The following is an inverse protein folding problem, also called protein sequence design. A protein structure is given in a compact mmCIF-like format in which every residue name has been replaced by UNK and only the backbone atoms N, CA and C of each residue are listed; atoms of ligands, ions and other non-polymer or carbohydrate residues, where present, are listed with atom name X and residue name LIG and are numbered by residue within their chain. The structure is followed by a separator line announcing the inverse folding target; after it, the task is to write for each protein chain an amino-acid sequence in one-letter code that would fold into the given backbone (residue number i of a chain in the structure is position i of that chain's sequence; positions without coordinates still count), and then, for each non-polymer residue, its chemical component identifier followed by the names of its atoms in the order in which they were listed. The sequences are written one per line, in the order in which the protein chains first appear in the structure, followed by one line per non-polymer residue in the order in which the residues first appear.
data_IF_506706027126
#
_entry.id   IF_506706027126
#
_cell.length_a   1.000
_cell.length_b   1.000
_cell.length_c   1.000
_cell.angle_alpha   90.00
_cell.angle_beta   90.00
_cell.angle_gamma   90.00
#
_symmetry.space_group_name_H-M   'P 1'
#
loop_
_entity.id
_entity.type
_entity.pdbx_description
1 polymer ?
#
# COMPACT_ATOMS: atom_id res chain seq x y z
N UNK A 1 -0.31 27.35 -7.41
CA UNK A 1 -2.00 26.65 -6.59
C UNK A 1 -1.83 26.28 -5.41
N UNK A 2 -0.68 25.49 -5.01
CA UNK A 2 -0.52 24.39 -3.78
C UNK A 2 -0.27 25.66 -3.07
N UNK A 3 0.85 26.39 -2.64
CA UNK A 3 1.49 27.65 -2.16
C UNK A 3 0.54 28.75 -1.50
N UNK A 4 -0.53 28.83 -2.89
CA UNK A 4 -1.80 29.79 -2.25
C UNK A 4 -2.90 29.27 -1.81
N UNK A 5 -2.95 27.97 -2.09
CA UNK A 5 -3.91 27.15 -1.01
C UNK A 5 -3.95 27.56 0.26
N UNK A 6 -1.99 27.27 0.73
CA UNK A 6 -1.85 27.02 1.67
C UNK A 6 -1.66 28.52 2.47
N UNK A 7 -1.66 29.53 1.59
CA UNK A 7 -1.92 30.92 2.37
C UNK A 7 -3.18 31.39 2.53
N UNK A 8 -4.32 31.01 1.80
CA UNK A 8 -5.72 31.47 1.90
C UNK A 8 -6.44 30.68 3.05
N UNK A 9 -5.97 29.28 3.31
CA UNK A 9 -7.13 28.46 3.75
C UNK A 9 -6.34 27.30 5.06
N UNK A 10 -4.84 27.30 4.57
CA UNK A 10 -4.08 26.33 5.69
C UNK A 10 -2.55 26.75 6.21
N UNK A 11 -2.84 28.28 6.29
CA UNK A 11 -1.40 29.47 6.99
C UNK A 11 -0.05 28.18 7.98
N UNK A 12 -0.94 27.80 8.84
CA UNK A 12 -0.01 26.56 9.31
C UNK A 12 0.71 25.99 8.54
N UNK A 13 0.44 25.38 7.11
CA UNK A 13 1.98 24.36 6.61
C UNK A 13 2.07 25.42 5.48
N UNK A 14 1.82 26.90 5.80
CA UNK A 14 3.05 27.98 4.31
C UNK A 14 3.82 27.18 4.06
N UNK A 15 4.79 27.39 5.42
CA UNK A 15 6.13 27.38 5.10
C UNK A 15 6.69 25.46 3.98
N UNK A 16 6.17 24.64 4.49
CA UNK A 16 6.06 23.51 4.20
C UNK A 16 5.82 23.22 2.35
N UNK A 17 4.49 23.80 2.61
CA UNK A 17 4.47 24.16 0.40
C UNK A 17 5.12 25.16 0.32
N UNK A 18 5.75 26.01 0.53
CA UNK A 18 6.94 27.12 -0.44
C UNK A 18 7.84 26.24 -0.50
N UNK A 19 8.29 25.65 0.55
CA UNK A 19 9.40 24.20 0.05
C UNK A 19 9.53 23.56 -0.70
N UNK A 20 8.22 22.93 -0.63
CA UNK A 20 7.56 22.36 -1.77
C UNK A 20 7.78 22.53 -3.30
N UNK A 21 7.28 24.01 -3.16
CA UNK A 21 7.48 24.50 -4.13
C UNK A 21 8.97 24.74 -4.83
N UNK A 22 9.69 25.36 -4.04
CA UNK A 22 11.36 25.64 -4.20
C UNK A 22 11.64 23.98 -4.31
N UNK A 23 11.62 23.04 -3.62
CA UNK A 23 11.89 21.76 -4.00
C UNK A 23 12.00 20.87 -5.39
N UNK A 24 10.56 21.48 -6.34
CA UNK A 24 9.95 20.79 -7.57
C UNK A 24 10.42 21.94 -8.64
N UNK A 25 11.03 23.04 -8.38
CA UNK A 25 10.85 23.95 -8.84
C UNK A 25 12.94 23.40 -9.56
N UNK A 26 13.85 22.59 -9.17
CA UNK A 26 14.62 22.20 -9.34
C UNK A 26 15.00 20.15 -9.68
N UNK A 27 16.00 20.13 -9.97
CA UNK A 27 16.33 18.70 -10.61
C UNK A 27 16.27 18.19 -8.96
N UNK A 28 15.93 16.53 -8.75
CA UNK A 28 15.71 15.49 -7.32
C UNK A 28 17.25 15.54 -6.82
N UNK A 29 17.54 16.62 -5.87
CA UNK A 29 18.59 16.41 -5.34
C UNK A 29 19.32 14.91 -4.47
N UNK A 30 18.45 14.00 -5.02
CA UNK A 30 18.71 12.45 -3.93
C UNK A 30 19.81 11.92 -5.02
N UNK A 31 21.02 11.87 -5.16
CA UNK A 31 21.86 10.75 -5.73
C UNK A 31 21.86 9.36 -5.90
N UNK A 32 22.32 8.99 -6.77
CA UNK A 32 22.39 7.57 -6.84
C UNK A 32 23.66 7.00 -7.87
N UNK A 33 24.75 7.24 -6.99
CA UNK A 33 25.78 7.21 -7.98
C UNK A 33 26.55 5.63 -8.73
N UNK A 34 26.87 5.50 -9.03
CA UNK A 34 27.05 3.60 -10.00
C UNK A 34 27.76 3.01 -9.39
N UNK A 35 27.13 1.92 -8.47
CA UNK A 35 27.87 0.96 -7.90
C UNK A 35 27.54 1.62 -6.40
N UNK A 36 27.04 2.19 -6.17
CA UNK A 36 26.46 2.77 -4.24
C UNK A 36 25.36 2.66 -4.69
N UNK A 37 24.17 2.72 -5.61
CA UNK A 37 23.22 2.46 -5.75
C UNK A 37 22.07 1.99 -4.51
N UNK A 38 22.42 0.79 -3.60
CA UNK A 38 21.74 0.23 -2.95
C UNK A 38 22.02 0.74 -1.23
N UNK A 39 23.00 1.77 -0.95
CA UNK A 39 23.87 2.20 -0.33
C UNK A 39 23.20 3.45 0.04
N UNK A 40 22.70 4.17 -1.31
CA UNK A 40 21.98 5.51 -1.40
C UNK A 40 20.76 5.35 -1.29
N UNK A 41 20.19 4.36 -1.51
CA UNK A 41 18.53 4.06 -0.91
C UNK A 41 19.11 3.87 0.37
N UNK A 42 19.42 2.67 0.57
CA UNK A 42 19.44 2.53 2.46
C UNK A 42 19.86 3.90 3.46
N UNK A 43 20.79 4.51 3.15
CA UNK A 43 20.65 5.88 3.44
C UNK A 43 19.57 6.73 3.40
N UNK A 44 18.92 6.84 2.50
CA UNK A 44 18.06 8.06 2.23
C UNK A 44 16.46 7.19 2.58
N UNK A 45 16.58 5.74 2.87
CA UNK A 45 15.59 4.89 3.50
C UNK A 45 14.85 5.58 5.00
N UNK A 46 15.77 6.30 5.69
CA UNK A 46 15.41 6.87 7.20
C UNK A 46 15.03 8.47 6.86
N UNK A 47 14.77 8.68 5.68
CA UNK A 47 14.25 9.93 5.49
C UNK A 47 12.59 10.22 5.38
N UNK A 48 12.63 8.51 4.67
CA UNK A 48 11.52 8.61 3.84
C UNK A 48 9.95 8.67 4.65
N UNK A 49 8.69 9.11 3.96
CA UNK A 49 7.89 9.79 5.10
C UNK A 49 6.65 9.09 4.73
N UNK A 50 5.95 8.09 5.47
CA UNK A 50 5.36 6.78 5.05
C UNK A 50 3.52 7.52 4.58
N UNK A 51 3.86 9.02 4.31
CA UNK A 51 2.45 9.62 3.02
C UNK A 51 2.94 9.54 2.40
N UNK A 52 4.46 10.02 1.95
CA UNK A 52 4.77 10.31 0.19
C UNK A 52 6.35 10.84 0.47
N UNK A 53 6.18 11.13 -0.63
CA UNK A 53 7.56 12.07 -1.43
C UNK A 53 7.58 13.56 -1.12
N UNK A 54 6.65 13.91 -1.04
CA UNK A 54 6.49 15.71 -0.73
C UNK A 54 6.72 15.67 0.99
N UNK A 55 6.35 14.93 2.08
CA UNK A 55 6.51 14.89 2.89
C UNK A 55 8.30 14.56 3.77
N UNK A 56 8.91 13.51 2.60
CA UNK A 56 10.05 13.44 2.86
C UNK A 56 10.82 14.09 2.44
N UNK A 57 10.50 14.95 1.27
CA UNK A 57 11.22 16.47 0.98
C UNK A 57 11.18 17.06 2.09
N UNK A 58 10.00 17.50 2.51
CA UNK A 58 10.08 18.46 3.71
C UNK A 58 10.55 17.66 4.68
N UNK A 59 10.39 16.62 5.26
CA UNK A 59 11.35 16.20 6.49
C UNK A 59 12.94 16.54 5.76
N UNK A 60 13.41 15.71 5.02
CA UNK A 60 15.18 15.76 4.47
C UNK A 60 15.46 17.45 4.31
N UNK A 61 14.92 18.28 4.02
CA UNK A 61 15.53 19.50 3.95
C UNK A 61 15.30 20.65 5.31
N UNK A 62 14.28 19.88 6.06
CA UNK A 62 14.45 20.73 7.66
C UNK A 62 15.44 19.96 8.38
N UNK A 63 15.77 18.72 7.91
CA UNK A 63 16.65 18.15 9.33
C UNK A 63 18.59 18.92 8.54
N UNK A 64 18.38 18.53 7.07
CA UNK A 64 19.57 19.09 6.40
C UNK A 64 19.93 20.83 7.17
N UNK A 65 18.79 21.87 7.26
CA UNK A 65 18.63 23.07 7.87
C UNK A 65 19.20 23.11 9.32
N UNK A 66 18.84 22.18 10.20
CA UNK A 66 19.25 21.42 11.90
C UNK A 66 20.48 21.25 11.77
N UNK A 67 21.09 20.70 10.63
CA UNK A 67 22.45 19.79 11.10
C UNK A 67 23.85 20.77 11.50
N UNK A 68 24.40 20.34 11.74
CA UNK A 68 25.56 21.21 12.56
C UNK A 68 26.53 21.32 11.38
N UNK A 69 26.43 19.97 9.98
CA UNK A 69 27.72 19.84 9.30
C UNK A 69 26.48 19.50 8.15
N UNK A 70 26.03 20.65 7.53
CA UNK A 70 25.14 20.45 6.05
C UNK A 70 26.18 19.43 5.10
N UNK A 71 27.42 19.53 4.99
CA UNK A 71 28.40 19.11 4.01
C UNK A 71 28.51 17.48 4.47
N UNK A 72 28.71 16.95 5.46
CA UNK A 72 28.26 15.61 6.06
C UNK A 72 26.98 15.19 5.76
N UNK A 73 25.79 15.91 6.95
CA UNK A 73 24.92 15.68 6.35
C UNK A 73 24.17 15.15 4.98
N UNK A 74 24.55 16.03 3.78
CA UNK A 74 24.65 15.67 2.17
C UNK A 74 25.11 14.67 2.01
N UNK A 75 26.64 14.17 2.47
CA UNK A 75 27.19 12.95 2.30
C UNK A 75 26.44 11.95 2.43
N UNK A 76 26.58 11.58 3.54
CA UNK A 76 25.68 10.33 4.49
C UNK A 76 24.46 10.40 3.81
N UNK A 77 23.76 11.16 3.31
CA UNK A 77 22.19 10.54 2.94
C UNK A 77 22.29 10.72 1.39
N UNK A 78 23.47 10.93 0.63
CA UNK A 78 23.79 11.09 -0.75
C UNK A 78 22.57 12.04 -1.50
N UNK A 79 22.75 13.10 -1.30
CA UNK A 79 22.39 14.29 -1.21
C UNK A 79 23.17 15.28 -2.36
N UNK A 80 22.84 15.61 -3.13
CA UNK A 80 23.72 16.96 -4.06
C UNK A 80 23.99 18.53 -2.96
N UNK A 81 24.67 19.25 -2.21
CA UNK A 81 25.27 20.39 -1.92
C UNK A 81 24.52 20.99 -1.69
N UNK A 82 24.70 21.59 -3.47
CA UNK A 82 24.61 22.62 -4.25
C UNK A 82 22.92 22.89 -4.75
N UNK A 83 22.45 21.89 -5.34
CA UNK A 83 20.74 21.72 -5.02
C UNK A 83 20.37 22.25 -3.44
N UNK A 84 21.04 21.42 -2.43
CA UNK A 84 19.98 21.33 -1.15
C UNK A 84 20.51 22.99 -1.04
N UNK A 85 21.58 23.58 -1.21
CA UNK A 85 21.62 25.01 -0.65
C UNK A 85 21.12 25.95 -1.82
N UNK A 86 20.56 25.55 -3.36
CA UNK A 86 19.84 26.38 -3.52
C UNK A 86 18.48 26.13 -3.24
N UNK A 87 18.08 25.15 -3.20
CA UNK A 87 16.52 25.16 -2.76
C UNK A 87 16.15 26.29 -1.34
N UNK A 88 17.12 25.73 -0.33
CA UNK A 88 17.05 26.75 0.48
C UNK A 88 17.39 28.57 -0.19
N UNK A 89 17.70 28.59 -0.34
CA UNK A 89 17.71 30.28 -1.22
C UNK A 89 16.26 30.78 -1.95
N UNK A 90 16.00 29.47 -2.43
CA UNK A 90 14.77 29.73 -3.44
C UNK A 90 13.20 29.18 -2.23
N UNK A 91 13.38 28.99 -0.92
CA UNK A 91 12.45 28.89 -0.14
C UNK A 91 12.40 30.24 0.37
N UNK A 92 13.73 30.93 0.73
CA UNK A 92 13.86 32.12 1.32
C UNK A 92 12.94 33.60 0.54
N UNK A 93 13.72 33.41 -0.88
CA UNK A 93 13.08 34.03 -1.94
C UNK A 93 11.18 33.97 -1.53
N UNK A 94 10.52 32.76 -2.11
CA UNK A 94 9.45 32.65 -1.88
C UNK A 94 8.44 33.21 -0.62
N UNK A 95 9.24 32.42 0.48
CA UNK A 95 8.79 33.31 1.52
C UNK A 95 8.41 34.85 1.73
N UNK A 96 9.50 35.73 1.19
CA UNK A 96 9.69 37.04 1.30
C UNK A 96 8.73 37.58 -0.24
N UNK A 97 8.66 36.63 -1.17
CA UNK A 97 7.58 37.03 -2.20
C UNK A 97 5.90 36.58 -1.89
N UNK A 98 5.50 35.20 -0.91
CA UNK A 98 4.09 35.22 -0.42
C UNK A 98 3.90 36.02 0.95
N UNK A 99 5.11 36.85 1.76
CA UNK A 99 4.17 37.40 2.35
C UNK A 99 4.06 39.10 2.04
N UNK A 100 5.00 39.50 1.02
CA UNK A 100 4.61 40.10 0.59
C UNK A 100 2.94 40.92 -0.35
N UNK A 101 2.93 39.20 -0.67
CA UNK A 101 1.53 38.99 -1.67
C UNK A 101 0.19 39.01 -0.89
N UNK A 102 0.54 38.43 0.14
CA UNK A 102 -0.35 37.93 1.14
C UNK A 102 -0.56 39.08 2.31
N UNK A 103 0.30 40.22 2.31
CA UNK A 103 0.02 41.01 3.70
C UNK A 103 0.64 40.60 4.87
N UNK A 104 0.96 39.20 4.88
CA UNK A 104 1.21 38.29 6.27
C UNK A 104 2.60 38.88 6.66
N UNK A 105 2.61 39.06 8.16
CA UNK A 105 3.88 39.00 8.52
C UNK A 105 4.82 38.16 9.29
N UNK A 106 4.22 37.29 9.50
CA UNK A 106 5.02 36.20 9.13
C UNK A 106 4.24 34.37 8.40
N UNK A 107 5.15 33.79 8.17
CA UNK A 107 4.51 32.32 7.51
C UNK A 107 4.76 31.26 8.98
N UNK A 108 3.57 30.31 8.63
CA UNK A 108 3.58 29.44 10.05
C UNK A 108 4.37 27.75 9.16
N UNK A 109 4.52 27.23 10.21
CA UNK A 109 5.07 25.67 10.11
C UNK A 109 4.67 24.96 11.39
N UNK A 110 4.67 23.58 10.67
CA UNK A 110 4.17 22.33 11.77
C UNK A 110 2.89 21.94 11.86
N UNK A 111 1.92 22.29 11.22
CA UNK A 111 0.70 22.06 11.01
C UNK A 111 0.21 20.37 10.68
N UNK A 112 -0.80 20.20 10.30
CA UNK A 112 -1.29 18.75 10.56
C UNK A 112 -0.65 18.45 9.02
N UNK A 113 0.29 17.73 8.76
CA UNK A 113 1.02 17.15 7.85
C UNK A 113 -0.18 16.74 6.26
N UNK A 114 -1.19 16.65 6.59
CA UNK A 114 -2.50 16.01 6.10
C UNK A 114 -3.01 17.41 4.63
N UNK A 115 -2.62 18.42 5.82
CA UNK A 115 -2.95 19.78 4.97
C UNK A 115 -1.95 20.07 3.72
N UNK A 116 -0.39 19.79 4.54
CA UNK A 116 0.39 19.54 3.32
C UNK A 116 -0.24 18.85 1.82
N UNK A 117 -0.58 17.73 1.97
CA UNK A 117 -0.73 17.07 1.28
C UNK A 117 -2.65 17.44 0.09
N UNK A 118 -3.19 18.22 1.27
CA UNK A 118 -4.57 18.48 0.78
C UNK A 118 -4.32 19.93 -0.25
N UNK A 119 -2.98 20.67 -0.01
CA UNK A 119 -2.76 21.67 -0.67
C UNK A 119 -2.32 21.12 -1.88
N UNK A 120 -1.48 19.86 -1.83
CA UNK A 120 -1.08 19.25 -3.04
C UNK A 120 -2.14 19.16 -4.00
N UNK A 121 -3.19 18.06 -3.45
CA UNK A 121 -4.09 18.10 -4.28
C UNK A 121 -4.71 19.19 -4.57
N UNK A 122 -4.97 20.29 -4.28
CA UNK A 122 -5.32 21.43 -5.14
C UNK A 122 -4.57 22.13 -5.67
N UNK A 123 -3.36 21.81 -5.60
CA UNK A 123 -2.33 22.45 -7.05
C UNK A 123 -2.02 21.17 -7.99
N UNK A 124 -2.27 20.37 -7.68
CA UNK A 124 -2.32 19.36 -8.96
C UNK A 124 -3.35 17.98 -9.06
N UNK A 125 -4.84 18.95 -9.32
CA UNK A 125 -6.07 18.02 -9.55
C UNK A 125 -6.05 17.30 -10.88
N UNK A 126 -4.99 17.56 -11.77
CA UNK A 126 -5.24 16.97 -12.85
C UNK A 126 -4.40 15.49 -12.74
N UNK A 127 -3.36 14.97 -11.83
CA UNK A 127 -2.78 14.50 -11.28
C UNK A 127 -2.85 13.29 -10.12
N UNK A 128 -4.20 13.78 -10.13
CA UNK A 128 -5.20 12.65 -8.68
C UNK A 128 -5.29 11.03 -9.52
N UNK A 129 -4.21 10.32 -8.80
CA UNK A 129 -4.41 9.16 -9.51
C UNK A 129 -5.04 8.06 -8.87
N UNK A 130 -6.12 6.98 -9.11
CA UNK A 130 -6.82 5.94 -8.29
C UNK A 130 -6.23 4.92 -8.88
N UNK A 131 -6.09 4.19 -7.74
CA UNK A 131 -5.16 2.60 -7.81
C UNK A 131 -6.48 1.62 -8.73
N UNK A 132 -6.64 0.76 -9.59
CA UNK A 132 -6.77 0.05 -10.22
C UNK A 132 -6.94 -1.19 -9.58
N UNK A 133 -8.36 -2.09 -9.28
CA UNK A 133 -8.73 -3.07 -8.26
C UNK A 133 -7.51 -4.34 -8.64
N UNK A 134 -6.63 -4.56 -9.85
CA UNK A 134 -5.66 -5.36 -9.81
C UNK A 134 -4.35 -5.08 -10.13
N UNK A 135 -3.09 -5.50 -9.68
CA UNK A 135 -1.75 -4.97 -10.08
C UNK A 135 -1.18 -3.74 -9.62
N UNK A 136 -0.29 -3.17 -9.87
CA UNK A 136 0.23 -1.54 -9.48
C UNK A 136 -0.24 -0.45 -10.45
N UNK A 137 -0.90 -0.78 -10.85
CA UNK A 137 -1.40 0.59 -11.96
C UNK A 137 -2.24 1.43 -11.32
N UNK A 138 -2.07 2.40 -11.81
CA UNK A 138 -2.95 3.46 -11.17
C UNK A 138 -3.77 4.52 -12.40
N UNK A 139 -4.96 4.72 -12.70
CA UNK A 139 -5.79 5.42 -13.76
C UNK A 139 -5.33 6.97 -13.09
N UNK A 140 -5.64 7.70 -13.87
CA UNK A 140 -5.87 9.07 -14.13
C UNK A 140 -6.59 9.77 -15.26
N UNK A 141 -6.67 11.46 -14.71
CA UNK A 141 -7.75 11.84 -16.03
C UNK A 141 -7.76 11.26 -17.13
N UNK A 142 -8.70 11.23 -17.69
CA UNK A 142 -8.66 10.73 -19.25
C UNK A 142 -8.31 9.89 -19.47
N UNK A 143 -7.84 8.76 -18.47
CA UNK A 143 -7.71 6.98 -18.54
C UNK A 143 -6.48 7.01 -18.83
N UNK A 144 -5.46 7.79 -18.39
CA UNK A 144 -4.53 7.63 -18.48
C UNK A 144 -3.95 6.67 -17.60
N UNK A 145 -3.25 5.44 -17.95
CA UNK A 145 -2.46 3.98 -17.03
C UNK A 145 -1.08 4.64 -16.62
N UNK A 146 -0.78 4.49 -15.45
CA UNK A 146 0.70 4.57 -15.19
C UNK A 146 1.18 3.98 -14.00
N UNK A 147 2.75 3.35 -13.71
CA UNK A 147 2.74 3.10 -12.30
C UNK A 147 3.50 4.39 -11.89
N UNK A 148 3.75 3.71 -10.39
CA UNK A 148 4.57 4.55 -9.35
C UNK A 148 5.83 3.87 -9.77
N UNK A 149 6.80 5.19 -9.94
CA UNK A 149 8.29 5.43 -10.37
C UNK A 149 9.03 4.61 -9.04
N UNK A 150 10.14 3.65 -9.04
CA UNK A 150 10.49 3.53 -8.54
C UNK A 150 11.48 3.94 -7.08
N UNK A 151 11.55 5.18 -7.85
CA UNK A 151 12.84 6.35 -6.49
C UNK A 151 11.47 6.76 -5.94
N UNK A 152 9.82 6.60 -5.84
CA UNK A 152 9.03 7.05 -4.95
C UNK A 152 9.20 6.36 -3.75
N UNK A 153 9.02 6.87 -2.66
CA UNK A 153 8.55 6.20 -1.51
C UNK A 153 7.12 5.38 -1.26
N UNK A 154 6.44 5.84 -2.03
CA UNK A 154 5.42 4.76 -2.65
C UNK A 154 5.53 3.55 -3.64
N UNK A 155 6.49 3.19 -4.09
CA UNK A 155 6.71 2.05 -5.13
C UNK A 155 5.81 1.50 -4.98
N UNK A 156 6.05 0.75 -3.70
CA UNK A 156 5.18 -0.41 -3.36
C UNK A 156 4.00 -0.47 -2.07
N UNK A 157 3.62 1.05 -2.04
CA UNK A 157 2.46 1.16 -1.60
C UNK A 157 1.54 1.15 -2.37
N UNK A 158 0.19 0.40 -1.67
CA UNK A 158 -1.05 0.32 -1.69
C UNK A 158 -2.21 1.09 -1.22
N UNK A 159 -1.91 2.64 -1.49
CA UNK A 159 -2.75 3.37 -1.38
C UNK A 159 -3.51 3.81 -2.84
N UNK A 160 -4.82 3.65 -2.16
CA UNK A 160 -6.14 3.91 -2.92
C UNK A 160 -6.21 4.73 -3.61
N UNK A 161 -5.74 6.13 -3.29
CA UNK A 161 -5.78 7.53 -4.30
C UNK A 161 -3.65 7.91 -3.86
N UNK A 162 -3.27 8.53 -4.84
CA UNK A 162 -2.38 8.76 -4.77
C UNK A 162 -2.32 10.44 -5.10
N UNK A 163 -1.40 11.40 -5.26
CA UNK A 163 -1.42 12.61 -6.04
C UNK A 163 0.21 12.80 -6.40
N UNK A 164 0.80 12.84 -7.64
CA UNK A 164 1.71 12.85 -8.09
C UNK A 164 1.98 14.39 -8.75
N UNK A 165 3.26 14.99 -8.33
CA UNK A 165 3.54 16.04 -9.35
C UNK A 165 4.01 16.05 -10.94
N UNK A 166 4.45 15.16 -11.18
CA UNK A 166 4.72 14.39 -12.79
C UNK A 166 4.61 13.27 -13.03
N UNK A 167 4.65 13.26 -14.16
CA UNK A 167 3.92 12.04 -14.91
C UNK A 167 4.86 12.22 -16.56
N UNK A 168 5.68 10.97 -15.65
CA UNK A 168 7.07 10.56 -16.80
C UNK A 168 6.83 9.40 -17.75
N UNK A 169 6.33 9.83 -18.98
CA UNK A 169 6.56 8.77 -20.48
C UNK A 169 7.91 8.21 -20.60
N UNK A 170 8.15 7.52 -20.46
CA UNK A 170 9.19 6.42 -21.07
C UNK A 170 8.77 5.33 -21.86
N UNK A 171 8.82 3.39 -21.72
CA UNK A 171 8.76 2.75 -21.84
C UNK A 171 6.93 2.22 -21.33
N UNK A 172 7.62 3.42 -20.45
CA UNK A 172 6.09 3.03 -19.60
C UNK A 172 5.75 4.41 -18.52
N UNK A 173 4.81 4.70 -18.78
CA UNK A 173 3.96 5.83 -17.64
C UNK A 173 4.09 5.98 -16.59
N UNK A 174 5.15 7.06 -15.61
CA UNK A 174 5.56 6.47 -14.26
C UNK A 174 5.15 7.95 -13.52
N UNK A 175 4.31 7.39 -12.71
CA UNK A 175 4.11 8.74 -11.56
C UNK A 175 5.24 8.85 -10.36
N UNK A 176 5.63 10.27 -10.39
CA UNK A 176 6.79 10.97 -9.88
C UNK A 176 6.39 11.63 -8.66
N UNK A 177 7.42 11.85 -7.63
CA UNK A 177 6.83 12.53 -6.62
C UNK A 177 5.54 12.54 -5.51
N UNK A 178 5.31 10.96 -5.75
CA UNK A 178 3.59 10.53 -5.01
C UNK A 178 3.63 10.82 -3.79
N UNK A 179 2.73 11.08 -3.66
CA UNK A 179 2.00 11.33 -1.86
C UNK A 179 0.34 10.60 -2.07
N UNK A 180 -0.26 10.13 -0.64
CA UNK A 180 -1.10 9.70 -0.39
C UNK A 180 -2.27 10.50 -0.51
N UNK A 181 -3.40 9.88 -0.85
CA UNK A 181 -4.68 11.36 -1.01
C UNK A 181 -5.56 10.35 -0.12
N UNK A 182 -6.18 10.51 0.74
CA UNK A 182 -7.29 10.53 1.22
C UNK A 182 -8.50 10.33 0.10
N UNK A 183 -9.39 9.85 1.05
CA UNK A 183 -10.82 9.61 -0.21
C UNK A 183 -11.73 10.76 0.22
N UNK A 184 -11.63 10.91 1.10
CA UNK A 184 -12.59 12.64 1.81
C UNK A 184 -12.34 13.59 1.23
N UNK A 185 -11.02 13.73 0.53
CA UNK A 185 -10.17 15.17 -0.08
C UNK A 185 -11.14 14.92 -1.53
N UNK A 186 -11.26 14.22 -1.94
CA UNK A 186 -11.47 14.17 -3.32
C UNK A 186 -12.82 14.58 -3.78
N UNK A 187 -13.37 15.15 -2.81
CA UNK A 187 -14.53 16.12 -3.27
C UNK A 187 -14.30 17.40 -3.18
N UNK A 188 -12.92 17.76 -2.71
CA UNK A 188 -12.44 19.12 -3.16
C UNK A 188 -12.08 19.63 -4.69
N UNK A 189 -11.83 18.39 -5.27
CA UNK A 189 -11.70 18.27 -6.94
C UNK A 189 -12.51 19.26 -7.75
N UNK A 190 -12.62 19.26 -8.96
CA UNK A 190 -13.08 19.99 -9.66
C UNK A 190 -14.01 19.08 -10.39
N UNK A 191 -15.32 19.35 -10.88
CA UNK A 191 -16.27 18.56 -11.25
C UNK A 191 -16.12 17.74 -12.15
N UNK A 192 -15.47 18.09 -13.13
CA UNK A 192 -14.97 17.80 -14.55
C UNK A 192 -13.76 16.29 -14.21
N UNK A 193 -12.89 16.27 -13.12
CA UNK A 193 -11.86 15.94 -12.76
C UNK A 193 -12.69 14.58 -12.09
N UNK A 194 -13.75 14.73 -11.16
CA UNK A 194 -14.28 13.72 -10.00
C UNK A 194 -15.14 12.59 -11.48
N UNK A 195 -15.72 13.42 -12.56
CA UNK A 195 -16.35 12.37 -13.37
C UNK A 195 -15.45 12.18 -14.10
N UNK A 196 -14.31 12.28 -14.55
CA UNK A 196 -13.55 11.69 -15.47
C UNK A 196 -12.90 10.27 -14.72
N UNK A 197 -12.41 10.57 -13.46
CA UNK A 197 -11.96 9.36 -12.55
C UNK A 197 -13.08 8.32 -12.04
N UNK A 198 -14.39 8.70 -12.30
CA UNK A 198 -15.34 7.77 -12.21
C UNK A 198 -15.53 7.60 -10.43
N UNK A 199 -15.35 8.76 -9.53
CA UNK A 199 -14.67 8.49 -8.30
C UNK A 199 -16.38 9.17 -8.03
N UNK A 200 -16.78 7.79 -7.00
CA UNK A 200 -18.12 8.08 -6.71
C UNK A 200 -18.13 9.19 -5.01
N UNK A 201 -18.56 10.41 -5.56
CA UNK A 201 -18.78 11.39 -4.32
C UNK A 201 -19.60 10.98 -3.17
N UNK A 202 -18.33 10.73 -2.09
CA UNK A 202 -18.77 10.74 -0.60
C UNK A 202 -19.27 11.80 -0.63
N UNK A 203 -21.00 11.46 -0.18
CA UNK A 203 -21.93 12.14 0.60
C UNK A 203 -21.83 12.79 1.50
N UNK A 204 -22.19 14.22 1.20
CA UNK A 204 -21.52 15.38 2.43
C UNK A 204 -22.57 14.97 3.02
N UNK A 205 -21.54 14.59 4.79
CA UNK A 205 -21.68 13.83 5.76
C UNK A 205 -21.76 15.14 6.36
N UNK A 206 -22.59 15.82 7.19
CA UNK A 206 -22.64 16.98 7.98
C UNK A 206 -21.19 17.12 9.55
N UNK A 207 -20.79 18.37 9.11
CA UNK A 207 -19.87 18.89 10.37
C UNK A 207 -20.38 18.22 11.66
N UNK A 208 -19.38 17.43 12.29
CA UNK A 208 -19.45 16.88 13.72
C UNK A 208 -19.65 17.77 14.65
N UNK A 209 -21.38 17.60 15.20
CA UNK A 209 -21.45 18.47 16.62
C UNK A 209 -21.29 17.40 17.35
N UNK A 210 -20.71 17.39 18.46
CA UNK A 210 -20.62 16.95 19.52
C UNK A 210 -22.06 16.36 20.72
N UNK A 211 -21.63 15.68 20.92
CA UNK A 211 -22.99 15.29 22.11
C UNK A 211 -24.13 14.52 21.93
N UNK A 212 -24.32 13.34 21.91
CA UNK A 212 -25.09 12.34 22.21
C UNK A 212 -26.55 12.22 21.24
N UNK A 213 -26.49 11.56 20.76
CA UNK A 213 -28.00 10.43 21.52
C UNK A 213 -27.96 9.06 20.52
N UNK A 214 -28.52 8.11 20.51
CA UNK A 214 -28.55 6.55 20.06
C UNK A 214 -28.71 6.39 18.64
N UNK A 215 -27.32 5.96 17.85
CA UNK A 215 -27.75 5.40 16.30
C UNK A 215 -28.52 4.09 16.60
N UNK A 216 -29.28 3.59 15.42
CA UNK A 216 -29.92 2.94 15.42
C UNK A 216 -29.50 1.69 15.41
N UNK A 217 -30.10 0.28 15.72
CA UNK A 217 -29.80 -0.83 16.11
C UNK A 217 -29.06 -1.65 15.37
N UNK A 218 -27.29 -1.33 15.52
CA UNK A 218 -26.35 -2.30 14.66
C UNK A 218 -25.85 -3.22 15.10
N UNK A 219 -26.92 -4.17 14.83
CA UNK A 219 -26.35 -5.61 15.36
C UNK A 219 -25.38 -5.66 15.77
N UNK A 220 -25.05 -6.19 17.16
CA UNK A 220 -24.09 -6.38 17.96
C UNK A 220 -23.11 -7.64 17.35
N UNK A 221 -24.10 -8.74 16.91
CA UNK A 221 -23.69 -9.70 16.45
C UNK A 221 -24.48 -10.72 15.20
N UNK A 222 -23.51 -11.45 14.48
CA UNK A 222 -24.48 -12.21 13.74
C UNK A 222 -24.64 -13.63 13.41
N UNK A 223 -25.64 -14.32 13.59
CA UNK A 223 -25.29 -15.95 13.62
C UNK A 223 -25.27 -16.24 12.30
N UNK A 224 -24.24 -17.28 12.38
CA UNK A 224 -23.78 -18.27 10.91
C UNK A 224 -24.40 -19.19 11.25
N UNK A 225 -25.25 -20.05 10.56
CA UNK A 225 -25.78 -21.56 11.71
C UNK A 225 -25.82 -21.06 12.62
N UNK A 226 -25.17 -22.21 13.47
CA UNK A 226 -25.16 -21.93 15.16
C UNK A 226 -24.09 -21.44 15.37
N UNK A 227 -23.18 -20.66 14.56
CA UNK A 227 -22.06 -19.82 15.35
C UNK A 227 -22.79 -18.57 15.58
N UNK A 228 -22.66 -17.87 16.51
CA UNK A 228 -22.45 -16.40 16.18
C UNK A 228 -21.33 -15.60 16.85
N UNK A 229 -21.25 -14.91 16.15
CA UNK A 229 -20.20 -14.08 15.85
C UNK A 229 -20.26 -12.83 16.23
N UNK A 230 -18.93 -12.10 17.00
CA UNK A 230 -19.62 -10.38 17.45
C UNK A 230 -18.81 -9.52 16.20
N UNK A 231 -20.13 -8.20 15.85
CA UNK A 231 -19.22 -7.20 15.41
C UNK A 231 -19.13 -6.20 16.22
N UNK A 232 -17.71 -5.86 15.99
CA UNK A 232 -16.99 -4.96 16.80
C UNK A 232 -16.55 -3.59 15.73
N UNK A 233 -16.98 -2.17 16.27
CA UNK A 233 -16.57 -1.13 15.70
C UNK A 233 -15.24 -0.60 15.83
N UNK A 234 -14.41 -0.75 14.33
CA UNK A 234 -12.77 -0.32 14.89
C UNK A 234 -12.41 0.86 13.96
N UNK A 235 -12.64 1.66 13.88
CA UNK A 235 -12.33 3.19 13.64
C UNK A 235 -13.60 3.80 12.70
N UNK A 236 -14.79 3.01 13.22
CA UNK A 236 -15.79 3.87 12.64
C UNK A 236 -16.68 2.55 11.93
N UNK A 237 -15.50 1.79 11.86
CA UNK A 237 -16.54 0.71 10.55
C UNK A 237 -16.76 -0.85 11.43
N UNK A 238 -18.20 -1.27 11.15
CA UNK A 238 -18.15 -2.49 11.33
C UNK A 238 -17.57 -3.96 11.29
N UNK A 239 -16.30 -4.47 11.84
CA UNK A 239 -15.90 -5.84 11.71
C UNK A 239 -16.39 -6.81 12.20
N UNK A 240 -17.15 -8.22 11.29
CA UNK A 240 -17.08 -9.49 12.26
C UNK A 240 -15.62 -10.07 12.66
N UNK A 241 -16.10 -10.00 13.79
CA UNK A 241 -15.23 -11.03 14.84
C UNK A 241 -14.76 -12.46 14.69
N UNK A 242 -13.91 -13.09 13.70
CA UNK A 242 -13.75 -14.61 13.35
C UNK A 242 -13.31 -15.19 14.38
N UNK A 243 -13.54 -15.48 15.31
CA UNK A 243 -12.63 -16.04 16.50
C UNK A 243 -11.84 -17.89 15.94
N UNK A 244 -10.72 -18.50 16.11
CA UNK A 244 -10.19 -19.67 15.23
C UNK A 244 -10.63 -20.45 16.10
N UNK A 245 -10.96 -20.50 17.31
CA UNK A 245 -12.23 -21.74 17.61
C UNK A 245 -13.11 -21.77 16.76
N UNK A 246 -13.86 -20.74 16.24
CA UNK A 246 -15.42 -21.12 16.11
C UNK A 246 -14.77 -21.27 14.39
N UNK A 247 -13.74 -21.41 13.39
CA UNK A 247 -13.17 -21.78 12.26
C UNK A 247 -14.22 -23.37 12.04
N UNK A 248 -13.93 -23.96 12.72
CA UNK A 248 -14.02 -25.25 11.97
C UNK A 248 -15.88 -25.45 12.21
N UNK A 249 -16.75 -24.80 12.86
CA UNK A 249 -17.98 -24.68 12.67
C UNK A 249 -18.35 -23.81 11.49
N UNK A 250 -17.75 -22.89 11.21
CA UNK A 250 -17.94 -21.78 10.27
C UNK A 250 -17.50 -22.70 9.01
N UNK A 251 -16.89 -23.49 8.71
CA UNK A 251 -16.72 -24.58 7.81
C UNK A 251 -17.48 -25.42 7.66
N UNK A 252 -18.40 -25.77 8.25
CA UNK A 252 -19.24 -26.63 8.11
C UNK A 252 -21.09 -25.49 7.89
N UNK A 253 -20.74 -24.40 8.41
CA UNK A 253 -22.11 -23.64 8.22
C UNK A 253 -22.27 -23.55 6.91
N UNK A 254 -20.96 -22.86 6.39
CA UNK A 254 -20.61 -22.80 4.69
C UNK A 254 -20.92 -21.21 4.31
N UNK A 255 -20.85 -20.68 3.23
CA UNK A 255 -21.47 -19.29 2.90
C UNK A 255 -22.90 -18.99 2.48
N UNK A 256 -23.39 -20.51 2.48
CA UNK A 256 -24.79 -20.40 2.39
C UNK A 256 -26.08 -19.91 3.69
N UNK A 257 -25.27 -20.41 4.73
CA UNK A 257 -25.65 -20.17 6.34
C UNK A 257 -25.34 -19.00 6.59
N UNK A 258 -24.75 -18.17 5.40
CA UNK A 258 -24.54 -16.23 5.46
C UNK A 258 -25.97 -15.75 5.39
N UNK A 259 -26.38 -14.49 6.09
CA UNK A 259 -27.33 -13.69 5.53
C UNK A 259 -26.79 -12.41 4.50
N UNK A 260 -27.69 -12.59 3.82
CA UNK A 260 -27.60 -11.41 2.54
C UNK A 260 -26.82 -10.69 2.36
N UNK A 261 -27.33 -9.58 3.78
CA UNK A 261 -27.09 -8.05 4.04
C UNK A 261 -25.55 -8.20 4.56
N UNK A 262 -25.02 -9.51 5.52
CA UNK A 262 -23.40 -9.42 6.00
C UNK A 262 -23.04 -10.13 4.61
N UNK A 263 -22.81 -10.43 3.95
CA UNK A 263 -21.88 -11.19 2.89
C UNK A 263 -21.00 -10.30 2.46
N UNK A 264 -20.94 -8.85 2.73
CA UNK A 264 -20.20 -7.64 1.77
C UNK A 264 -19.72 -7.22 3.30
N UNK A 265 -19.86 -7.77 5.12
CA UNK A 265 -19.20 -7.04 5.64
C UNK A 265 -18.11 -7.55 5.75
N UNK A 266 -17.07 -6.70 6.54
CA UNK A 266 -16.13 -6.96 6.67
C UNK A 266 -15.31 -7.53 7.66
N UNK A 267 -14.36 -8.96 8.02
CA UNK A 267 -13.99 -10.08 8.26
C UNK A 267 -12.81 -9.70 8.74
N UNK A 268 -12.17 -10.17 10.19
CA UNK A 268 -11.23 -10.28 10.84
C UNK A 268 -11.12 -12.25 11.53
N UNK A 269 -10.18 -12.46 10.99
CA UNK A 269 -9.35 -13.22 12.01
C UNK A 269 -8.97 -13.14 13.05
N UNK A 270 -9.55 -13.69 14.49
CA UNK A 270 -8.64 -13.46 15.35
C UNK A 270 -8.02 -14.94 15.79
N UNK A 271 -6.53 -14.48 16.33
CA UNK A 271 -6.19 -15.89 17.37
C UNK A 271 -5.86 -15.08 18.56
N UNK A 272 -5.53 -15.89 19.97
CA UNK A 272 -5.14 -15.48 20.76
C UNK A 272 -3.93 -14.16 21.16
N UNK A 273 -3.12 -13.99 19.79
CA UNK A 273 -2.07 -13.42 20.37
C UNK A 273 -2.13 -11.93 19.36
N UNK A 274 -3.59 -11.94 18.62
CA UNK A 274 -3.94 -10.82 18.10
C UNK A 274 -4.80 -11.44 16.47
N UNK A 275 -4.89 -10.23 15.55
CA UNK A 275 -5.76 -10.59 14.29
C UNK A 275 -4.82 -11.66 13.30
N UNK A 276 -5.08 -12.14 12.68
CA UNK A 276 -4.23 -13.54 11.53
C UNK A 276 -4.96 -13.01 10.21
N UNK A 277 -4.08 -12.61 9.53
CA UNK A 277 -4.32 -12.25 7.73
C UNK A 277 -4.69 -10.23 8.04
N UNK A 278 -5.57 -10.44 6.97
CA UNK A 278 -5.97 -8.91 6.44
C UNK A 278 -7.41 -9.26 6.83
N UNK A 279 -7.95 -8.07 6.45
CA UNK A 279 -9.48 -7.42 6.41
C UNK A 279 -10.14 -7.90 5.03
N UNK A 280 -11.06 -8.52 5.25
CA UNK A 280 -11.30 -9.43 3.78
C UNK A 280 -13.13 -9.20 3.82
N UNK A 281 -13.79 -9.29 2.98
CA UNK A 281 -15.14 -9.83 3.11
C UNK A 281 -15.39 -10.92 3.69
N UNK A 282 -16.72 -11.14 4.50
CA UNK A 282 -17.19 -12.28 4.96
C UNK A 282 -17.13 -13.52 4.25
N UNK A 283 -18.09 -13.19 3.17
CA UNK A 283 -18.29 -14.38 2.23
C UNK A 283 -17.53 -14.99 1.84
N UNK A 284 -16.58 -14.07 1.12
CA UNK A 284 -14.88 -14.46 0.86
C UNK A 284 -13.98 -15.15 2.00
N UNK A 285 -14.20 -14.79 2.95
CA UNK A 285 -13.27 -15.40 4.29
C UNK A 285 -13.89 -16.72 4.31
N UNK A 286 -15.46 -17.02 4.43
CA UNK A 286 -16.18 -18.31 4.39
C UNK A 286 -15.32 -19.27 3.27
N UNK A 287 -15.25 -18.62 2.25
CA UNK A 287 -14.46 -19.89 1.13
C UNK A 287 -13.23 -19.85 1.21
N UNK A 288 -12.89 -18.84 1.90
CA UNK A 288 -10.99 -19.48 2.07
C UNK A 288 -10.82 -20.43 3.01
N UNK A 289 -11.36 -20.16 4.14
CA UNK A 289 -11.27 -20.89 5.30
C UNK A 289 -10.99 -22.44 5.39
N UNK A 290 -11.62 -23.35 4.39
CA UNK A 290 -11.88 -24.72 4.35
C UNK A 290 -10.44 -25.04 3.59
N UNK A 291 -9.58 -24.11 2.78
CA UNK A 291 -8.08 -24.09 2.34
C UNK A 291 -6.82 -23.35 3.03
N UNK A 292 -7.18 -23.00 3.99
CA UNK A 292 -6.32 -21.73 4.41
C UNK A 292 -5.35 -22.64 5.80
N UNK A 293 -4.18 -23.18 5.72
CA UNK A 293 -3.68 -23.18 6.60
C UNK A 293 -3.34 -22.30 8.38
N UNK A 294 -3.97 -23.24 9.18
CA UNK A 294 -4.21 -21.89 10.53
C UNK A 294 -3.53 -22.24 11.25
N UNK A 295 -2.79 -21.35 12.07
CA UNK A 295 -2.47 -21.99 13.00
C UNK A 295 -2.75 -22.24 14.64
N UNK A 296 -2.60 -23.22 14.87
CA UNK A 296 -3.19 -23.98 16.19
C UNK A 296 -3.24 -23.29 17.44
N UNK A 297 -4.00 -23.15 18.22
CA UNK A 297 -4.00 -21.90 19.44
C UNK A 297 -2.49 -21.71 20.29
N UNK A 298 -2.07 -22.62 20.00
CA UNK A 298 -0.87 -22.54 20.76
C UNK A 298 0.52 -22.95 19.94
N UNK A 299 0.67 -22.69 18.89
CA UNK A 299 1.48 -23.11 17.87
C UNK A 299 2.71 -22.10 17.93
N UNK A 300 3.95 -22.66 18.56
CA UNK A 300 5.26 -22.17 18.02
C UNK A 300 5.48 -22.02 16.43
N UNK A 301 5.11 -20.25 16.04
CA UNK A 301 5.30 -20.01 14.27
C UNK A 301 6.68 -19.99 14.57
N UNK A 302 7.25 -20.81 12.94
CA UNK A 302 8.29 -20.56 12.85
C UNK A 302 8.82 -19.17 12.39
N UNK A 303 10.06 -18.12 12.58
CA UNK A 303 10.27 -17.09 11.74
C UNK A 303 11.20 -17.32 10.55
N UNK A 304 10.48 -16.55 8.90
CA UNK A 304 11.34 -16.59 8.23
C UNK A 304 12.76 -16.00 8.27
N UNK A 305 13.75 -16.97 7.82
CA UNK A 305 15.53 -16.54 8.28
C UNK A 305 15.82 -16.16 6.82
N UNK A 306 15.50 -15.94 5.53
CA UNK A 306 16.32 -15.58 4.55
C UNK A 306 15.97 -14.00 4.58
N UNK A 307 15.04 -13.23 5.25
CA UNK A 307 14.82 -11.75 5.19
C UNK A 307 14.74 -10.93 3.65
N UNK A 308 15.64 -10.56 3.06
CA UNK A 308 15.40 -9.67 2.11
C UNK A 308 16.43 -10.28 0.94
N UNK A 309 16.88 -11.87 1.42
CA UNK A 309 18.04 -12.17 0.24
C UNK A 309 17.20 -12.52 -1.03
N UNK A 310 17.70 -12.33 -1.97
CA UNK A 310 17.33 -12.74 -3.35
C UNK A 310 18.09 -13.93 -4.19
N UNK A 311 17.09 -14.44 -4.23
CA UNK A 311 17.78 -16.20 -4.85
C UNK A 311 17.47 -16.10 -6.15
N UNK A 312 19.15 -16.53 -7.08
CA UNK A 312 18.70 -17.24 -8.55
C UNK A 312 17.98 -18.59 -8.79
N UNK A 313 17.33 -19.16 -9.18
CA UNK A 313 16.43 -20.06 -9.88
C UNK A 313 17.46 -21.19 -9.62
N UNK A 314 18.56 -21.39 -10.62
CA UNK A 314 19.85 -22.02 -10.15
C UNK A 314 20.45 -22.13 -9.15
N UNK A 315 21.48 -21.28 -9.18
CA UNK A 315 22.43 -21.05 -7.88
C UNK A 315 22.07 -21.45 -6.38
N UNK A 316 21.00 -20.95 -6.14
CA UNK A 316 19.75 -21.35 -4.96
C UNK A 316 19.39 -22.02 -5.12
N UNK A 317 19.04 -23.22 -5.94
CA UNK A 317 17.91 -24.28 -5.70
C UNK A 317 17.96 -25.04 -4.59
N UNK A 318 18.78 -25.37 -3.80
CA UNK A 318 18.30 -26.38 -2.20
C UNK A 318 17.89 -25.00 -1.23
N UNK A 319 18.15 -23.98 -1.25
CA UNK A 319 17.79 -23.35 -0.51
C UNK A 319 16.04 -22.87 -0.92
N UNK A 320 16.03 -22.42 -2.23
CA UNK A 320 14.70 -22.90 -2.93
C UNK A 320 13.95 -23.93 -2.23
N UNK A 321 14.26 -25.10 -2.95
CA UNK A 321 13.89 -26.50 -2.46
C UNK A 321 13.37 -26.44 -0.92
N UNK A 322 14.42 -26.35 0.00
CA UNK A 322 13.83 -26.39 1.24
C UNK A 322 12.55 -25.27 1.59
N UNK A 323 12.46 -24.23 1.25
CA UNK A 323 11.40 -23.18 1.55
C UNK A 323 9.83 -23.77 0.56
N UNK A 324 10.27 -24.35 -0.58
CA UNK A 324 9.05 -24.78 -1.58
C UNK A 324 7.86 -25.82 -0.36
N UNK A 325 8.05 -26.85 0.24
CA UNK A 325 7.35 -27.73 1.02
C UNK A 325 6.96 -26.90 2.11
N UNK A 326 6.96 -25.48 2.12
CA UNK A 326 6.61 -25.03 3.52
C UNK A 326 5.85 -23.68 3.23
N UNK A 327 5.42 -23.47 1.48
CA UNK A 327 4.91 -22.33 1.16
C UNK A 327 2.97 -22.29 1.52
N UNK A 328 2.61 -21.49 1.91
CA UNK A 328 1.61 -20.89 2.70
C UNK A 328 1.32 -21.49 3.63
N UNK A 329 2.25 -21.74 4.82
CA UNK A 329 2.32 -22.02 6.11
C UNK A 329 2.26 -20.53 7.11
N UNK A 330 2.01 -20.81 7.78
CA UNK A 330 1.73 -20.05 8.75
C UNK A 330 3.17 -19.25 9.37
N UNK A 331 3.48 -18.27 9.46
CA UNK A 331 4.99 -17.78 9.11
C UNK A 331 5.01 -16.58 10.25
N UNK A 332 6.38 -16.24 11.22
CA UNK A 332 6.69 -14.98 11.74
C UNK A 332 7.63 -14.59 10.56
N UNK A 333 7.19 -12.96 10.18
CA UNK A 333 8.03 -12.17 9.52
C UNK A 333 9.36 -12.10 10.21
N UNK A 334 10.66 -12.39 9.17
CA UNK A 334 12.01 -12.14 9.92
C UNK A 334 11.76 -10.77 10.53
N UNK A 335 11.25 -9.75 10.08
CA UNK A 335 11.20 -8.46 10.60
C UNK A 335 9.58 -8.46 11.60
N UNK A 336 9.68 -8.31 12.99
CA UNK A 336 8.19 -7.93 13.22
C UNK A 336 7.46 -8.89 13.97
N UNK A 337 5.81 -8.77 14.40
CA UNK A 337 5.83 -9.82 15.66
C UNK A 337 4.43 -10.17 15.42
N UNK A 338 3.55 -9.50 13.60
CA UNK A 338 2.74 -10.18 13.10
C UNK A 338 2.53 -11.60 12.35
N UNK A 339 2.06 -12.30 12.29
CA UNK A 339 2.56 -13.44 11.65
C UNK A 339 1.08 -13.17 10.31
N UNK A 340 1.80 -13.96 9.10
CA UNK A 340 1.50 -14.05 7.68
C UNK A 340 1.84 -15.33 7.35
N UNK A 341 1.46 -15.43 5.94
CA UNK A 341 1.86 -16.59 5.22
C UNK A 341 2.75 -16.11 4.46
N UNK A 342 3.77 -17.55 4.22
CA UNK A 342 5.02 -17.74 3.44
C UNK A 342 4.75 -17.97 1.92
N UNK A 343 5.42 -16.98 1.20
CA UNK A 343 4.93 -16.37 -0.34
C UNK A 343 6.53 -16.66 -0.73
N UNK A 344 6.53 -17.33 -2.22
CA UNK A 344 7.32 -16.83 -3.35
C UNK A 344 7.05 -15.43 -3.72
N UNK A 345 7.77 -15.00 -3.90
CA UNK A 345 7.58 -13.58 -4.95
C UNK A 345 8.86 -14.01 -5.86
N UNK A 346 8.26 -13.23 -7.01
CA UNK A 346 9.37 -13.06 -8.44
C UNK A 346 9.18 -11.40 -9.13
N UNK A 347 10.31 -11.19 -9.37
CA UNK A 347 10.23 -9.77 -9.63
C UNK A 347 10.03 -9.52 -11.66
N UNK A 348 9.76 -10.91 -11.94
CA UNK A 348 9.76 -11.34 -13.69
C UNK A 348 10.55 -11.19 -14.19
N UNK A 349 11.99 -10.94 -13.68
CA UNK A 349 13.59 -11.02 -14.18
C UNK A 349 14.24 -12.55 -13.70
N UNK A 350 13.65 -12.97 -13.17
CA UNK A 350 14.23 -14.53 -12.81
C UNK A 350 14.78 -14.28 -11.16
N UNK A 351 14.85 -13.18 -10.47
CA UNK A 351 14.97 -13.10 -8.85
C UNK A 351 13.88 -13.86 -8.12
N UNK A 352 13.99 -14.41 -7.25
CA UNK A 352 13.66 -15.06 -6.25
C UNK A 352 13.75 -14.20 -5.12
N UNK A 353 12.20 -14.21 -4.17
CA UNK A 353 12.89 -14.38 -2.75
C UNK A 353 11.27 -14.99 -1.78
N UNK A 354 11.84 -15.11 -0.97
CA UNK A 354 10.47 -16.08 0.04
C UNK A 354 10.67 -14.26 0.92
N UNK A 355 8.89 -14.18 1.30
CA UNK A 355 8.34 -13.34 2.10
C UNK A 355 7.22 -13.82 3.16
N UNK A 356 6.74 -13.09 3.96
CA UNK A 356 5.54 -13.72 5.07
C UNK A 356 4.68 -12.52 4.80
N UNK A 357 3.95 -12.84 3.81
CA UNK A 357 2.54 -11.74 3.39
C UNK A 357 1.10 -11.86 4.41
N UNK A 358 1.10 -11.06 5.01
CA UNK A 358 0.01 -11.02 5.98
C UNK A 358 -1.26 -10.99 5.55
N UNK A 359 -1.90 -11.56 4.27
CA UNK A 359 -2.94 -11.89 3.60
C UNK A 359 -2.79 -12.96 2.97
N UNK A 360 -3.49 -13.85 3.33
CA UNK A 360 -3.68 -15.06 2.90
C UNK A 360 -3.56 -15.32 0.89
N UNK A 361 -4.60 -14.17 0.78
CA UNK A 361 -5.31 -14.27 -0.86
C UNK A 361 -4.14 -13.83 -1.40
N UNK A 362 -3.86 -12.58 -0.96
CA UNK A 362 -2.60 -11.96 -1.47
C UNK A 362 -1.07 -13.20 -1.60
N UNK A 363 -1.15 -13.80 -0.32
CA UNK A 363 -0.19 -14.92 -0.67
C UNK A 363 -0.06 -16.07 -1.29
N UNK A 364 -1.47 -16.71 -1.50
CA UNK A 364 -1.46 -17.32 -2.68
C UNK A 364 -1.53 -17.04 -3.73
N UNK A 365 -1.82 -15.83 -4.42
CA UNK A 365 -1.78 -14.93 -5.58
C UNK A 365 -0.27 -14.69 -6.14
N UNK A 366 0.45 -14.50 -5.00
CA UNK A 366 1.80 -14.07 -5.65
C UNK A 366 2.48 -15.13 -5.30
N UNK A 367 2.50 -16.14 -4.84
CA UNK A 367 3.19 -17.72 -4.47
C UNK A 367 3.00 -18.62 -6.34
N UNK A 368 1.72 -18.75 -6.49
CA UNK A 368 1.26 -19.43 -7.65
C UNK A 368 2.11 -18.38 -9.21
N UNK A 369 2.02 -17.48 -8.84
CA UNK A 369 2.51 -16.53 -10.02
C UNK A 369 4.01 -16.84 -10.20
N UNK A 370 4.37 -17.01 -8.88
CA UNK A 370 6.48 -16.89 -8.91
C UNK A 370 6.39 -18.42 -9.02
N UNK A 371 5.38 -19.12 -9.04
CA UNK A 371 6.14 -20.70 -9.01
C UNK A 371 5.83 -20.81 -10.28
N UNK A 372 5.05 -20.28 -11.53
CA UNK A 372 5.09 -20.69 -12.87
C UNK A 372 6.18 -19.96 -13.31
N UNK A 373 6.64 -18.84 -12.77
CA UNK A 373 7.80 -18.07 -13.25
C UNK A 373 9.32 -18.86 -12.70
N UNK A 374 9.35 -19.68 -11.88
CA UNK A 374 9.94 -20.86 -11.46
C UNK A 374 10.33 -21.97 -12.22
N UNK A 375 9.18 -22.61 -12.21
CA UNK A 375 9.48 -23.60 -13.16
C UNK A 375 9.78 -23.50 -14.84
N UNK A 376 9.67 -22.15 -15.17
CA UNK A 376 9.90 -22.01 -16.66
C UNK A 376 11.83 -21.57 -16.43
N UNK A 377 12.23 -21.31 -15.24
CA UNK A 377 13.17 -20.84 -15.25
C UNK A 377 14.44 -21.91 -14.99
N UNK A 378 14.00 -23.13 -14.44
CA UNK A 378 14.89 -23.90 -13.86
C UNK A 378 15.39 -25.04 -15.02
N UNK A 379 16.69 -24.67 -15.31
CA UNK A 379 17.49 -25.85 -16.72
C UNK A 379 17.22 -27.36 -15.97
N UNK A 380 17.07 -27.79 -14.78
CA UNK A 380 17.29 -29.16 -14.77
C UNK A 380 15.83 -29.64 -14.88
N UNK A 381 15.36 -30.38 -15.32
CA UNK A 381 13.94 -31.19 -15.84
C UNK A 381 12.91 -31.87 -14.35
N UNK A 382 13.86 -32.54 -13.45
CA UNK A 382 13.05 -33.26 -12.60
C UNK A 382 13.04 -31.35 -11.08
N UNK A 383 13.84 -30.69 -11.55
CA UNK A 383 13.47 -29.20 -10.25
C UNK A 383 12.39 -28.51 -11.00
N UNK A 384 11.78 -28.56 -12.01
CA UNK A 384 10.94 -27.85 -12.81
C UNK A 384 9.76 -28.78 -12.45
N UNK A 385 9.82 -29.81 -13.14
CA UNK A 385 8.66 -31.03 -12.09
C UNK A 385 8.18 -30.82 -11.12
N UNK A 386 9.13 -30.92 -10.35
CA UNK A 386 8.69 -30.52 -8.68
C UNK A 386 7.94 -29.20 -8.40
N UNK A 387 8.28 -28.21 -8.78
CA UNK A 387 7.66 -27.25 -8.86
C UNK A 387 6.29 -27.13 -9.59
N UNK A 388 6.27 -27.93 -10.72
CA UNK A 388 4.44 -28.03 -11.33
C UNK A 388 3.51 -28.99 -10.43
N UNK A 389 4.22 -30.08 -9.94
CA UNK A 389 3.42 -30.69 -9.01
C UNK A 389 3.08 -29.80 -7.61
N UNK A 390 3.63 -29.27 -7.12
CA UNK A 390 3.12 -28.40 -6.24
C UNK A 390 2.23 -27.11 -6.60
N UNK A 391 2.43 -26.85 -8.04
CA UNK A 391 1.71 -25.98 -9.01
C UNK A 391 -0.05 -26.53 -8.66
N UNK A 392 0.32 -28.11 -8.85
CA UNK A 392 -1.30 -28.46 -9.60
C UNK A 392 -2.06 -28.87 -7.72
N UNK A 393 -0.93 -28.88 -7.15
CA UNK A 393 -1.23 -29.33 -5.41
C UNK A 393 -2.13 -27.91 -4.75
N UNK A 394 -2.05 -26.55 -5.56
CA UNK A 394 -2.44 -25.51 -4.82
C UNK A 394 -3.36 -24.83 -5.71
N UNK A 395 -3.48 -25.69 -7.13
CA UNK A 395 -4.59 -25.22 -7.47
C UNK A 395 -6.27 -25.30 -7.24
N UNK A 396 -6.74 -26.44 -6.21
CA UNK A 396 -8.01 -25.87 -5.88
C UNK A 396 -8.20 -24.88 -5.07
N UNK A 397 -7.06 -24.50 -4.22
CA UNK A 397 -7.07 -23.13 -3.40
C UNK A 397 -6.73 -21.91 -4.27
N UNK A 398 -6.48 -21.82 -5.28
CA UNK A 398 -6.11 -20.94 -6.55
C UNK A 398 -8.07 -21.04 -7.21
N UNK A 399 -8.49 -21.87 -7.54
CA UNK A 399 -9.53 -22.10 -7.87
C UNK A 399 -10.85 -21.12 -7.24
N UNK A 400 -10.75 -21.60 -5.75
CA UNK A 400 -11.71 -21.36 -4.49
C UNK A 400 -11.86 -19.99 -4.55
N UNK A 401 -10.20 -19.29 -4.37
CA UNK A 401 -10.25 -17.76 -4.81
C UNK A 401 -10.45 -17.17 -5.75
N UNK A 402 -10.34 -17.45 -7.20
CA UNK A 402 -10.75 -16.87 -8.45
C UNK A 402 -9.19 -16.24 -8.65
N UNK A 403 -8.27 -17.07 -8.82
CA UNK A 403 -6.71 -16.49 -8.73
C UNK A 403 -6.77 -17.66 -9.48
N UNK A 404 -7.01 -18.62 -10.46
CA UNK A 404 -6.96 -19.27 -11.58
C UNK A 404 -7.10 -18.44 -13.12
N UNK A 405 -6.68 -18.34 -13.98
CA UNK A 405 -6.72 -17.48 -14.88
C UNK A 405 -7.83 -18.15 -15.64
N UNK A 406 -8.81 -18.66 -14.99
CA UNK A 406 -9.71 -19.70 -16.22
C UNK A 406 -10.92 -18.18 -16.25
N UNK A 407 -11.06 -17.71 -16.97
CA UNK A 407 -12.05 -16.66 -17.89
C UNK A 407 -13.40 -17.18 -16.91
N UNK A 408 -14.95 -16.51 -16.51
CA UNK A 408 -15.68 -17.20 -16.24
C UNK A 408 -16.38 -17.01 -17.50
N UNK A 409 -16.79 -18.40 -17.47
CA UNK A 409 -17.66 -18.44 -19.09
C UNK A 409 -19.15 -17.47 -19.00
N UNK A 410 -18.50 -17.06 -20.36
CA UNK A 410 -19.71 -16.12 -20.75
C UNK A 410 -21.16 -17.20 -20.46
N UNK A 411 -21.59 -16.56 -19.53
CA UNK A 411 -23.23 -16.88 -19.84
C UNK A 411 -24.14 -16.92 -21.15
N UNK A 412 -24.09 -16.81 -22.11
CA UNK A 412 -24.64 -17.33 -22.83
C UNK A 412 -25.98 -16.74 -22.93
N UNK A 413 -26.46 -15.65 -23.58
CA UNK A 413 -27.93 -15.07 -23.31
C UNK A 413 -28.03 -15.50 -24.73
N UNK A 414 -29.10 -16.61 -24.90
CA UNK A 414 -29.98 -17.41 -25.18
C UNK A 414 -31.19 -17.45 -24.89
N UNK A 415 -31.90 -16.40 -24.75
CA UNK A 415 -33.15 -16.34 -25.09
C UNK A 415 -33.91 -14.89 -24.21
#
# INVERSE_FOLDING_TARGET
RMTVEALLHHPSVSKETILLAAFLSVRNPFLYPLGEEAEARSAQDVLAHPLGDALTAVRTHQAFQKAHDPKRYCETHYLDPELMSFISRACEQLEDIAKSVSGLEWLDSGGDPDLVLRCMVAGFPDKVLQKRRRGFTYEGVGGLNCLVHPSSVLFNARSQFIVATELVRSNRTYARNCSIVKPDWLAELPDDIIRELNIDKPRRGKKKRAGSESSPDVPTEIIIGRVTLPIRIRKGQAQVSVPLERVPDLIKAGVDELPPQFRRARAVLKGKRGRIGGVVALSSLLRLLPHMPLPKPNEHLQREELGSAILDAEANWATIEHYLDQLLQPYLPHRGKRPGWLALVATGTGDFWYEVIPDYWAAVQSTMLSLDALADSLPVREYSQKVRDIIEGLRPTADAIGVSGAQPEREDTED
#
